data_IF_398995705906
#
_entry.id   IF_398995705906
#
_cell.length_a   1.000
_cell.length_b   1.000
_cell.length_c   1.000
_cell.angle_alpha   90.00
_cell.angle_beta   90.00
_cell.angle_gamma   90.00
#
_symmetry.space_group_name_H-M   'P 1'
#
loop_
_entity.id
_entity.type
_entity.pdbx_description
1 polymer ?
#
# COMPACT_ATOMS: atom_id res chain seq x y z
N UNK A 1 -3.00 15.09 1.28
CA UNK A 1 -3.40 14.63 2.76
C UNK A 1 -4.17 15.11 3.64
N UNK A 2 -5.07 14.85 4.71
CA UNK A 2 -5.58 15.59 5.63
C UNK A 2 -5.71 15.24 6.89
N UNK A 3 -6.40 16.43 7.75
CA UNK A 3 -6.25 15.98 9.59
C UNK A 3 -6.90 14.34 9.63
N UNK A 4 -7.95 14.47 9.34
CA UNK A 4 -8.69 12.75 9.91
C UNK A 4 -7.85 11.45 9.35
N UNK A 5 -7.52 11.68 7.64
CA UNK A 5 -6.59 10.39 7.55
C UNK A 5 -5.33 10.14 8.75
N UNK A 6 -4.58 11.43 8.83
CA UNK A 6 -3.36 11.33 9.89
C UNK A 6 -3.56 11.06 11.30
N UNK A 7 -4.70 11.30 11.98
CA UNK A 7 -5.30 10.76 13.29
C UNK A 7 -5.54 10.00 12.76
N UNK A 8 -5.87 8.59 11.88
CA UNK A 8 -6.29 7.55 11.84
C UNK A 8 -4.33 6.97 11.97
N UNK A 9 -4.11 7.27 11.54
CA UNK A 9 -2.45 6.53 10.91
C UNK A 9 -1.64 6.87 12.33
N UNK A 10 -1.64 8.20 13.00
CA UNK A 10 -1.08 8.56 13.76
C UNK A 10 -1.81 7.40 15.65
N UNK A 11 -2.88 7.04 15.51
CA UNK A 11 -3.32 6.38 16.55
C UNK A 11 -2.65 4.57 15.84
N UNK A 12 -2.99 4.90 14.80
CA UNK A 12 -2.25 3.30 14.09
C UNK A 12 -0.17 3.03 14.51
N UNK A 13 0.07 4.12 14.18
CA UNK A 13 1.29 4.40 14.74
C UNK A 13 1.69 3.99 16.43
N UNK A 14 1.09 4.88 17.01
CA UNK A 14 1.10 4.55 18.78
C UNK A 14 0.45 3.47 18.95
N UNK A 15 -0.22 2.98 18.28
CA UNK A 15 -0.61 1.32 18.30
C UNK A 15 0.43 -0.07 17.77
N UNK A 16 1.14 0.28 16.88
CA UNK A 16 2.11 -0.20 16.19
C UNK A 16 3.48 0.55 15.54
N UNK A 17 4.74 1.00 17.04
CA UNK A 17 4.91 2.07 16.77
C UNK A 17 6.34 1.10 16.34
N UNK A 18 6.43 0.10 15.42
CA UNK A 18 7.56 -1.13 15.30
C UNK A 18 8.75 -0.20 14.00
N UNK A 19 9.62 -0.21 14.50
CA UNK A 19 11.16 0.39 13.64
C UNK A 19 11.57 -0.60 13.22
N UNK A 20 12.64 -0.54 12.55
CA UNK A 20 13.92 -1.25 11.70
C UNK A 20 14.95 -1.85 13.45
N UNK A 21 14.91 -3.06 13.69
CA UNK A 21 15.63 -3.40 14.73
C UNK A 21 15.02 -3.50 16.14
N UNK A 22 13.50 -3.05 16.19
CA UNK A 22 12.86 -2.65 17.55
C UNK A 22 11.89 -3.34 17.53
N UNK A 23 11.45 -4.69 18.00
CA UNK A 23 10.46 -5.59 18.23
C UNK A 23 9.34 -4.66 19.23
N UNK A 24 8.46 -3.56 19.01
CA UNK A 24 7.77 -3.09 19.54
C UNK A 24 6.52 -3.79 19.32
N UNK A 25 6.31 -4.28 20.11
CA UNK A 25 4.53 -5.03 19.90
C UNK A 25 3.63 -4.43 19.36
N UNK A 26 3.03 -5.02 18.11
CA UNK A 26 1.79 -4.74 17.56
C UNK A 26 0.78 -4.82 18.52
N UNK A 27 -0.23 -3.67 19.34
CA UNK A 27 -1.71 -3.65 20.26
C UNK A 27 -2.56 -2.59 19.10
N UNK A 28 -3.13 -3.96 18.40
CA UNK A 28 -4.05 -3.36 17.67
C UNK A 28 -5.22 -3.09 18.34
N UNK A 29 -5.35 -4.16 19.31
CA UNK A 29 -6.71 -3.95 20.19
C UNK A 29 -7.55 -3.04 20.73
N UNK A 30 -6.61 -1.53 20.74
CA UNK A 30 -6.80 -0.29 20.95
C UNK A 30 -7.31 0.32 19.87
N UNK A 31 -7.42 0.42 18.81
CA UNK A 31 -8.23 0.78 17.91
C UNK A 31 -9.41 0.16 17.72
N UNK A 32 -10.25 1.05 17.59
CA UNK A 32 -11.82 1.22 17.40
C UNK A 32 -12.17 0.39 16.62
N UNK A 33 -12.87 -0.70 16.71
CA UNK A 33 -14.16 -1.58 15.81
C UNK A 33 -12.50 -2.59 14.76
N UNK A 34 -11.50 -2.47 15.54
CA UNK A 34 -10.44 -3.58 14.89
C UNK A 34 -10.71 -4.73 14.63
N UNK A 35 -11.61 -5.43 15.58
CA UNK A 35 -11.60 -6.93 15.52
C UNK A 35 -12.50 -7.33 14.62
N UNK A 36 -13.87 -6.40 14.05
CA UNK A 36 -14.66 -6.61 13.27
C UNK A 36 -13.77 -6.82 11.60
N UNK A 37 -12.40 -6.27 11.36
CA UNK A 37 -11.59 -6.29 10.94
C UNK A 37 -10.78 -7.88 10.49
N UNK A 38 -10.61 -8.46 11.27
CA UNK A 38 -9.97 -9.74 11.67
C UNK A 38 -10.63 -10.80 10.81
N UNK A 39 -9.75 -11.44 10.63
CA UNK A 39 -9.93 -12.61 9.28
C UNK A 39 -11.18 -13.79 10.17
N UNK A 40 -12.19 -13.98 9.34
CA UNK A 40 -12.51 -15.28 10.40
C UNK A 40 -11.87 -16.66 10.01
N UNK A 41 -11.86 -17.19 11.30
CA UNK A 41 -10.97 -18.58 11.16
C UNK A 41 -12.41 -19.68 11.22
N UNK A 42 -12.41 -20.78 10.76
CA UNK A 42 -13.90 -21.47 10.82
C UNK A 42 -13.59 -22.19 12.50
N UNK A 43 -12.86 -22.19 13.31
CA UNK A 43 -12.71 -22.41 14.70
C UNK A 43 -13.08 -21.55 15.82
N UNK A 44 -13.17 -20.60 15.65
CA UNK A 44 -12.33 -19.90 16.66
C UNK A 44 -13.11 -18.04 16.82
N UNK A 45 -13.85 -17.63 15.62
CA UNK A 45 -14.06 -16.63 15.59
C UNK A 45 -13.14 -15.05 15.14
N UNK A 46 -13.66 -14.21 14.88
CA UNK A 46 -13.07 -13.14 14.03
C UNK A 46 -11.93 -12.78 15.60
N UNK A 47 -10.49 -13.05 15.01
CA UNK A 47 -9.25 -13.35 16.02
C UNK A 47 -8.21 -12.53 15.00
N UNK A 48 -7.53 -11.60 15.17
CA UNK A 48 -6.35 -11.63 15.31
C UNK A 48 -4.85 -11.66 15.44
N UNK A 49 -4.82 -13.43 15.64
CA UNK A 49 -3.95 -14.03 15.92
C UNK A 49 -2.35 -13.78 15.45
N UNK A 50 -1.99 -14.45 14.04
CA UNK A 50 -1.08 -13.53 13.66
C UNK A 50 -0.16 -12.18 13.15
N UNK A 51 0.53 -11.62 13.18
CA UNK A 51 1.06 -10.36 12.54
C UNK A 51 0.58 -10.41 11.24
N UNK A 52 0.59 -11.48 10.26
CA UNK A 52 -0.20 -10.95 9.56
C UNK A 52 -1.68 -10.97 9.10
N UNK A 53 -2.44 -11.75 10.21
CA UNK A 53 -3.89 -11.19 10.49
C UNK A 53 -3.92 -10.11 10.64
N UNK A 54 -2.92 -9.37 12.04
CA UNK A 54 -3.02 -7.63 12.34
C UNK A 54 -2.64 -6.67 11.23
N UNK A 55 -1.76 -7.02 10.56
CA UNK A 55 -1.46 -6.50 9.08
C UNK A 55 -2.58 -6.26 8.26
N UNK A 56 -3.61 -7.61 7.69
CA UNK A 56 -4.60 -7.47 7.06
C UNK A 56 -5.79 -6.69 7.80
N UNK A 57 -6.41 -6.93 9.11
CA UNK A 57 -7.35 -6.05 10.03
C UNK A 57 -7.27 -4.87 9.62
N UNK A 58 -5.65 -4.36 9.57
CA UNK A 58 -5.53 -2.48 9.78
C UNK A 58 -5.21 -2.37 8.39
N UNK A 59 -4.93 -2.79 7.29
CA UNK A 59 -5.08 -2.64 5.72
C UNK A 59 -6.49 -2.29 5.53
N UNK A 60 -7.03 -3.21 5.72
CA UNK A 60 -8.58 -2.83 5.11
C UNK A 60 -9.78 -1.71 5.88
N UNK A 61 -8.84 -2.04 7.54
CA UNK A 61 -9.31 -0.62 8.32
C UNK A 61 -9.00 0.79 7.68
N UNK A 62 -7.88 0.77 7.21
CA UNK A 62 -7.62 1.73 7.05
C UNK A 62 -8.20 2.81 5.60
N UNK A 63 -8.43 1.31 4.72
CA UNK A 63 -9.40 1.52 3.46
C UNK A 63 -10.70 2.37 3.78
N UNK A 64 -11.16 1.21 5.07
CA UNK A 64 -12.93 1.96 5.25
C UNK A 64 -12.69 3.35 6.20
N UNK A 65 -11.82 3.22 7.02
CA UNK A 65 -11.91 4.92 7.55
C UNK A 65 -11.62 5.63 6.98
N UNK A 66 -10.70 5.93 6.01
CA UNK A 66 -9.67 6.76 5.33
C UNK A 66 -10.43 6.97 3.30
N UNK A 67 -11.16 6.01 3.30
CA UNK A 67 -11.93 5.84 1.41
C UNK A 67 -12.96 5.82 2.02
N UNK A 68 -13.90 4.21 2.34
CA UNK A 68 -15.09 4.10 2.64
C UNK A 68 -15.94 5.14 2.86
N UNK A 69 -16.08 5.25 4.27
CA UNK A 69 -17.07 6.22 4.62
C UNK A 69 -16.64 7.86 4.61
N UNK A 70 -15.54 7.74 3.73
CA UNK A 70 -15.06 9.03 3.13
C UNK A 70 -15.41 9.48 1.95
N UNK A 71 -16.13 8.63 1.04
CA UNK A 71 -15.75 8.26 -0.39
C UNK A 71 -16.68 9.52 -0.60
N UNK A 72 -17.57 9.37 -0.91
CA UNK A 72 -18.85 11.00 -1.06
C UNK A 72 -18.02 12.39 -1.13
N UNK A 73 -17.37 12.79 -0.06
CA UNK A 73 -16.73 13.79 -0.12
C UNK A 73 -15.43 14.10 -0.37
N UNK A 74 -14.49 13.10 -0.50
CA UNK A 74 -12.84 12.40 -1.05
C UNK A 74 -13.16 13.40 -2.69
N UNK A 75 -11.90 14.01 -3.51
CA UNK A 75 -11.86 14.42 -4.61
C UNK A 75 -11.32 12.90 -5.06
N UNK A 76 -11.06 13.15 -6.43
CA UNK A 76 -10.66 12.10 -7.25
C UNK A 76 -9.26 11.89 -6.81
N UNK A 77 -8.39 12.87 -7.09
CA UNK A 77 -7.37 12.88 -6.61
C UNK A 77 -6.65 12.53 -5.12
N UNK A 78 -7.74 12.96 -4.15
CA UNK A 78 -7.78 12.61 -2.46
C UNK A 78 -7.52 10.88 -2.01
N UNK A 79 -8.62 10.16 -2.98
CA UNK A 79 -8.78 8.74 -2.91
C UNK A 79 -7.74 8.29 -3.36
N UNK A 80 -7.02 8.32 -4.75
CA UNK A 80 -5.76 8.52 -5.30
C UNK A 80 -4.56 8.42 -4.21
N UNK A 81 -4.45 9.42 -3.62
CA UNK A 81 -3.49 10.04 -2.78
C UNK A 81 -3.50 8.54 -1.38
N UNK A 82 -4.78 8.72 -0.88
CA UNK A 82 -4.66 8.06 -0.14
C UNK A 82 -4.38 6.13 0.27
N UNK A 83 -4.56 5.85 -1.20
CA UNK A 83 -4.24 4.48 -1.62
C UNK A 83 -3.11 4.47 -1.62
N UNK A 84 -2.31 5.31 -2.29
CA UNK A 84 -0.52 5.89 -1.82
C UNK A 84 -0.31 5.56 -0.75
N UNK A 85 -0.56 6.43 0.50
CA UNK A 85 -0.41 6.03 1.80
C UNK A 85 -0.72 4.87 2.45
N UNK A 86 -1.21 4.65 2.27
CA UNK A 86 -1.87 2.76 3.01
C UNK A 86 -0.96 1.97 2.10
N UNK A 87 -0.76 2.32 0.60
CA UNK A 87 0.21 0.99 0.40
C UNK A 87 1.87 1.51 0.59
N UNK A 88 2.58 2.60 1.12
CA UNK A 88 3.40 2.85 1.69
C UNK A 88 3.41 2.24 3.25
N UNK A 89 2.29 2.46 3.77
CA UNK A 89 2.80 1.84 5.19
C UNK A 89 2.45 0.57 4.91
N UNK A 90 1.76 -0.20 4.11
CA UNK A 90 1.55 -1.85 3.87
C UNK A 90 3.01 -2.28 3.44
N UNK A 91 3.69 -1.61 2.56
CA UNK A 91 5.32 -1.95 2.26
C UNK A 91 5.70 -1.81 3.16
N UNK A 92 6.02 -0.72 3.99
CA UNK A 92 6.84 -0.96 5.04
C UNK A 92 6.55 -1.77 6.26
N UNK A 93 5.28 -2.34 6.80
CA UNK A 93 4.71 -3.08 7.39
C UNK A 93 5.04 -4.43 6.90
N UNK A 94 5.01 -4.76 5.93
CA UNK A 94 5.38 -6.44 5.42
C UNK A 94 6.52 -6.51 5.18
N UNK A 95 7.37 -5.22 4.92
CA UNK A 95 9.11 -5.55 4.79
C UNK A 95 10.08 -5.65 6.00
N UNK A 96 9.31 -4.92 7.16
CA UNK A 96 9.90 -4.97 8.56
C UNK A 96 10.70 -6.04 9.44
N UNK A 97 10.30 -7.72 8.81
CA UNK A 97 11.01 -8.37 8.92
C UNK A 97 11.75 -8.94 8.05
N UNK A 98 13.21 -9.54 7.88
CA UNK A 98 13.53 -10.15 6.83
C UNK A 98 13.28 -11.55 6.05
N UNK A 99 11.96 -12.18 6.78
CA UNK A 99 11.72 -13.51 6.34
C UNK A 99 10.37 -13.15 5.18
N UNK A 100 11.30 -12.05 4.12
CA UNK A 100 10.53 -11.47 3.40
C UNK A 100 10.24 -11.93 2.51
N UNK A 101 10.16 -12.90 1.74
CA UNK A 101 9.04 -13.46 0.46
C UNK A 101 7.68 -13.91 0.62
N UNK A 102 8.14 -14.45 1.55
CA UNK A 102 6.47 -15.36 2.36
C UNK A 102 6.32 -14.54 3.19
N UNK A 103 5.77 -13.20 3.94
CA UNK A 103 5.23 -12.55 3.90
C UNK A 103 3.99 -11.75 2.63
N UNK A 104 5.06 -11.49 2.06
CA UNK A 104 4.17 -10.78 0.79
C UNK A 104 2.83 -11.48 -0.04
N UNK A 105 3.55 -12.94 -0.23
CA UNK A 105 2.97 -13.86 -1.10
C UNK A 105 2.02 -13.94 -0.28
N UNK A 106 2.21 -14.51 1.23
CA UNK A 106 1.21 -14.83 2.22
C UNK A 106 -0.05 -14.02 2.01
N UNK A 107 0.59 -12.34 2.49
CA UNK A 107 -0.24 -11.24 2.41
C UNK A 107 -1.64 -11.11 1.01
N UNK A 108 -1.25 -11.53 -0.02
CA UNK A 108 -1.58 -11.35 -1.05
C UNK A 108 -2.40 -12.83 -1.48
N UNK A 109 -2.36 -14.04 -0.63
CA UNK A 109 -2.94 -14.86 -1.24
C UNK A 109 -4.04 -15.32 0.22
N UNK A 110 -3.97 -14.41 1.25
CA UNK A 110 -4.93 -13.96 2.32
C UNK A 110 -6.17 -12.98 1.65
N UNK A 111 -5.74 -11.68 0.62
CA UNK A 111 -6.97 -11.37 0.46
C UNK A 111 -7.16 -11.93 -0.80
N UNK A 112 -6.51 -12.90 -1.33
CA UNK A 112 -7.62 -12.85 -2.96
C UNK A 112 -8.48 -13.35 -2.50
N UNK A 113 -8.83 -14.25 -1.62
CA UNK A 113 -9.90 -14.83 -1.20
C UNK A 113 -11.00 -14.33 -0.15
N UNK A 114 -10.53 -13.12 0.38
CA UNK A 114 -11.18 -12.50 1.62
C UNK A 114 -12.17 -11.51 1.20
N UNK A 115 -13.32 -11.56 1.31
CA UNK A 115 -14.30 -10.88 0.46
C UNK A 115 -14.81 -9.56 1.34
N UNK A 116 -14.36 -9.18 2.55
CA UNK A 116 -14.09 -8.06 2.81
C UNK A 116 -13.84 -6.72 2.06
N UNK A 117 -12.42 -7.59 1.44
CA UNK A 117 -11.59 -6.54 0.18
C UNK A 117 -12.50 -6.36 -1.19
N UNK A 118 -13.34 -7.10 -1.37
CA UNK A 118 -14.60 -7.19 -2.89
C UNK A 118 -15.22 -5.96 -2.42
N UNK A 119 -15.97 -5.88 -0.81
CA UNK A 119 -16.80 -4.84 -0.71
C UNK A 119 -16.21 -3.33 0.02
N UNK A 120 -17.17 -2.05 -0.35
CA UNK A 120 -17.02 -1.09 -0.20
C UNK A 120 -17.98 -0.86 0.19
N UNK A 121 -18.11 -0.33 1.77
CA UNK A 121 -19.45 -0.14 2.46
C UNK A 121 -19.49 1.48 2.95
N UNK A 122 -20.54 2.32 2.40
CA UNK A 122 -20.36 3.51 2.75
C UNK A 122 -22.06 3.57 3.86
N UNK A 123 -22.16 3.76 4.71
CA UNK A 123 -22.99 3.79 5.57
C UNK A 123 -24.66 3.14 4.99
N UNK A 124 -24.29 1.70 4.86
CA UNK A 124 -25.03 0.07 4.21
C UNK A 124 -25.00 0.08 2.87
N UNK A 125 -24.33 1.24 2.11
CA UNK A 125 -24.68 1.45 0.60
C UNK A 125 -22.97 1.00 0.20
N UNK A 126 -22.95 0.00 -0.88
CA UNK A 126 -21.96 -0.29 -1.47
C UNK A 126 -21.42 1.18 -2.46
N UNK A 127 -20.05 1.15 -1.98
CA UNK A 127 -19.07 2.14 -2.63
C UNK A 127 -18.39 1.81 -3.77
N UNK A 128 -18.21 0.73 -4.42
CA UNK A 128 -17.28 0.19 -5.48
C UNK A 128 -17.70 0.67 -6.18
N UNK A 129 -19.15 1.38 -6.87
CA UNK A 129 -19.22 1.70 -8.03
C UNK A 129 -18.60 3.53 -8.09
N UNK A 130 -18.54 4.20 -6.62
CA UNK A 130 -17.93 5.35 -6.61
C UNK A 130 -16.51 5.23 -6.41
N UNK A 131 -16.28 4.32 -5.84
CA UNK A 131 -14.29 3.62 -6.01
C UNK A 131 -13.69 4.00 -7.34
N UNK A 132 -14.49 3.04 -8.81
CA UNK A 132 -14.45 2.98 -9.83
C UNK A 132 -14.59 4.50 -10.14
N UNK A 133 -15.22 4.90 -10.26
CA UNK A 133 -15.65 6.43 -10.60
C UNK A 133 -14.35 7.09 -10.53
N UNK A 134 -14.18 7.60 -9.11
CA UNK A 134 -12.91 8.32 -8.47
C UNK A 134 -11.55 7.92 -9.17
N UNK A 135 -11.52 6.80 -8.56
CA UNK A 135 -10.11 6.14 -8.86
C UNK A 135 -9.68 4.93 -9.86
N UNK A 136 -10.87 4.19 -10.68
CA UNK A 136 -10.50 3.43 -11.40
C UNK A 136 -10.25 1.53 -10.84
N UNK A 137 -10.74 2.08 -9.66
CA UNK A 137 -10.17 0.54 -9.02
C UNK A 137 -11.78 -0.32 -8.91
N UNK A 138 -12.15 -1.21 -9.01
CA UNK A 138 -13.36 -1.85 -8.79
C UNK A 138 -13.69 -2.08 -7.15
N UNK A 139 -12.87 -2.18 -6.42
CA UNK A 139 -13.07 -2.97 -4.76
C UNK A 139 -11.19 -2.37 -4.27
N UNK A 140 -11.09 -2.44 -3.10
CA UNK A 140 -9.88 -2.32 -2.56
C UNK A 140 -9.03 -3.35 -2.55
N UNK A 141 -9.40 -4.88 -3.39
CA UNK A 141 -8.81 -6.08 -3.50
C UNK A 141 -7.84 -5.83 -4.60
N UNK A 142 -9.18 -4.77 -5.74
CA UNK A 142 -8.49 -4.54 -7.08
C UNK A 142 -7.59 -3.32 -7.14
N UNK A 143 -7.45 -2.30 -6.06
CA UNK A 143 -6.67 -1.51 -5.69
C UNK A 143 -5.19 -1.44 -4.97
N UNK A 144 -5.27 -2.87 -4.22
CA UNK A 144 -4.29 -3.06 -3.63
C UNK A 144 -3.16 -4.49 -5.07
N UNK A 145 -3.92 -4.97 -5.51
CA UNK A 145 -3.33 -6.00 -6.42
C UNK A 145 -2.59 -4.73 -7.83
N UNK A 146 -3.87 -3.76 -8.59
CA UNK A 146 -3.11 -3.42 -9.27
C UNK A 146 -1.89 -2.04 -9.35
N UNK A 147 -1.82 -1.79 -7.57
CA UNK A 147 -0.28 -0.89 -7.18
C UNK A 147 0.48 -2.28 -6.12
N UNK A 148 0.64 -3.18 -6.87
CA UNK A 148 1.51 -4.43 -6.12
C UNK A 148 2.72 -4.22 -6.84
N UNK A 149 2.95 -3.30 -7.69
CA UNK A 149 4.49 -3.05 -8.02
C UNK A 149 4.84 -2.02 -6.73
N UNK A 150 3.86 -1.53 -5.90
CA UNK A 150 5.07 -0.58 -4.87
C UNK A 150 5.75 -1.96 -3.83
N UNK A 151 5.82 -2.95 -4.17
CA UNK A 151 6.93 -3.90 -3.24
C UNK A 151 7.79 -3.85 -3.62
N UNK A 152 8.25 -3.55 -5.21
CA UNK A 152 9.68 -3.31 -6.03
C UNK A 152 9.97 -2.26 -5.39
N UNK A 153 9.78 -1.29 -4.49
CA UNK A 153 10.36 0.15 -3.77
C UNK A 153 11.18 -1.07 -2.85
N UNK A 154 12.49 -1.06 -2.70
CA UNK A 154 13.72 -1.58 -1.44
C UNK A 154 13.67 -1.12 -0.82
N UNK A 155 13.15 -1.81 0.34
CA UNK A 155 12.93 -1.71 1.55
C UNK A 155 13.44 -0.31 2.42
N UNK A 156 14.76 0.20 2.19
CA UNK A 156 15.42 1.40 2.71
C UNK A 156 14.95 2.15 1.79
N UNK A 157 14.34 2.71 0.78
CA UNK A 157 13.74 3.96 0.75
C UNK A 157 12.51 3.80 0.62
N UNK A 158 11.41 2.87 0.92
CA UNK A 158 9.98 2.54 1.17
C UNK A 158 10.01 3.20 2.82
N UNK A 159 11.08 2.63 3.72
CA UNK A 159 11.59 3.18 4.92
C UNK A 159 11.59 4.47 5.13
N UNK A 160 12.16 5.45 4.09
CA UNK A 160 12.62 6.69 4.03
C UNK A 160 10.74 7.36 3.77
N UNK A 161 10.23 6.88 2.92
CA UNK A 161 9.18 7.45 2.60
C UNK A 161 8.13 7.29 3.67
N UNK A 162 8.16 6.59 4.75
CA UNK A 162 7.25 6.31 5.27
C UNK A 162 7.34 6.98 6.33
N UNK A 163 8.90 7.72 6.67
CA UNK A 163 9.42 8.53 7.48
C UNK A 163 8.83 9.43 7.43
N UNK A 164 9.00 10.13 6.43
CA UNK A 164 8.63 11.32 5.29
C UNK A 164 6.89 11.63 5.78
N UNK A 165 6.15 10.64 5.21
CA UNK A 165 5.01 10.11 5.64
C UNK A 165 4.52 10.66 6.85
N UNK A 166 5.00 9.73 7.88
CA UNK A 166 4.49 10.08 9.02
C UNK A 166 5.14 11.93 9.43
N UNK A 167 6.15 12.53 9.13
CA UNK A 167 5.93 13.60 9.26
C UNK A 167 5.27 15.35 8.95
N UNK A 168 4.79 14.19 7.37
CA UNK A 168 3.33 15.16 6.71
C UNK A 168 2.28 14.84 7.70
N UNK A 169 1.81 13.90 8.03
CA UNK A 169 1.21 13.97 9.24
C UNK A 169 0.83 14.55 10.60
N UNK A 170 2.02 14.29 11.54
CA UNK A 170 2.09 15.12 12.45
C UNK A 170 2.27 16.88 11.88
N UNK A 171 2.33 16.96 10.73
CA UNK A 171 2.44 18.20 10.39
C UNK A 171 1.07 18.82 10.31
N UNK A 172 -0.29 18.02 9.50
CA UNK A 172 -1.32 18.14 9.63
C UNK A 172 -1.93 18.07 10.90
N UNK A 173 -1.84 16.81 11.87
CA UNK A 173 -2.14 16.85 13.15
C UNK A 173 -1.86 18.22 14.06
N UNK A 174 -0.97 18.65 14.02
CA UNK A 174 -0.46 19.65 15.10
C UNK A 174 -1.19 20.78 14.26
N UNK A 175 -1.20 21.03 12.79
CA UNK A 175 -2.03 21.89 13.11
C UNK A 175 -3.40 22.52 12.56
N UNK A 176 -4.04 21.12 12.93
CA UNK A 176 -5.14 20.98 13.40
C UNK A 176 -5.61 22.09 15.13
N UNK A 177 -4.84 21.22 15.84
CA UNK A 177 -4.37 21.91 17.10
C UNK A 177 -4.53 23.18 17.12
N UNK A 178 -3.56 23.77 16.55
CA UNK A 178 -3.29 25.18 16.43
C UNK A 178 -2.37 25.67 15.42
N UNK A 179 -2.10 26.82 15.17
CA UNK A 179 -0.78 27.11 14.58
C UNK A 179 0.95 26.61 15.09
N UNK A 180 1.40 25.56 14.03
CA UNK A 180 2.64 24.87 14.01
C UNK A 180 3.56 26.23 14.67
N UNK A 181 4.42 26.45 15.51
CA UNK A 181 5.80 27.13 15.75
C UNK A 181 6.45 27.08 14.29
N UNK A 182 6.84 28.26 14.09
CA UNK A 182 8.07 28.23 12.85
C UNK A 182 9.09 27.54 13.28
N UNK A 183 9.91 27.82 14.32
CA UNK A 183 10.95 26.70 14.93
C UNK A 183 10.55 24.75 14.37
N UNK A 184 9.11 24.50 15.16
CA UNK A 184 8.80 23.47 15.00
C UNK A 184 8.75 22.60 13.30
N UNK A 185 7.90 23.70 13.19
CA UNK A 185 7.72 23.53 11.45
C UNK A 185 8.99 23.61 10.30
N UNK A 186 9.69 24.24 11.12
CA UNK A 186 11.06 24.22 10.16
C UNK A 186 11.92 23.17 10.44
N UNK A 187 11.56 22.39 11.43
CA UNK A 187 12.75 21.52 12.14
C UNK A 187 12.04 20.16 11.37
N UNK A 188 10.45 20.03 10.94
CA UNK A 188 9.97 19.13 10.19
C UNK A 188 10.36 18.90 8.59
N UNK A 189 10.24 20.17 8.23
CA UNK A 189 10.30 21.07 6.49
C UNK A 189 11.60 20.56 6.51
N UNK A 190 12.87 20.43 7.29
CA UNK A 190 14.40 20.22 6.95
C UNK A 190 14.44 18.57 6.96
N UNK A 191 13.75 17.67 7.77
CA UNK A 191 13.57 16.50 8.12
C UNK A 191 13.55 15.70 6.69
N UNK A 192 11.98 16.63 6.07
CA UNK A 192 11.53 15.56 4.92
C UNK A 192 12.76 16.27 3.72
N UNK A 193 13.22 17.40 3.67
CA UNK A 193 13.66 17.72 2.57
C UNK A 193 15.12 16.82 2.56
N UNK A 194 15.94 16.62 3.53
CA UNK A 194 17.13 15.64 4.23
C UNK A 194 16.30 14.09 3.49
N UNK A 195 15.33 13.82 3.86
CA UNK A 195 15.16 12.40 3.54
C UNK A 195 14.95 12.15 1.63
N UNK A 196 14.33 13.50 1.23
CA UNK A 196 14.10 13.29 -0.06
C UNK A 196 15.76 13.63 -0.75
N UNK A 197 16.58 14.43 -0.35
CA UNK A 197 17.74 14.00 -0.68
C UNK A 197 18.50 13.26 -0.40
N UNK A 198 18.43 12.19 0.48
CA UNK A 198 19.48 10.92 0.28
C UNK A 198 18.33 9.68 -0.52
N UNK A 199 16.49 9.89 -0.54
CA UNK A 199 16.71 9.10 -1.70
C UNK A 199 16.97 9.37 -2.85
N UNK A 200 16.94 10.75 -3.57
CA UNK A 200 17.78 11.36 -4.63
C UNK A 200 19.41 11.00 -5.04
N UNK A 201 19.98 10.22 -3.47
CA UNK A 201 21.51 9.60 -3.89
C UNK A 201 21.32 8.20 -4.59
N UNK A 202 20.73 7.52 -3.98
CA UNK A 202 20.97 6.23 -4.46
C UNK A 202 19.97 5.74 -5.63
N UNK A 203 18.88 6.76 -6.00
CA UNK A 203 17.62 5.87 -7.09
C UNK A 203 18.11 6.25 -8.39
N UNK A 204 18.11 5.64 -9.43
CA UNK A 204 18.13 5.83 -10.86
C UNK A 204 17.00 5.55 -11.52
N UNK A 205 15.68 6.69 -11.16
CA UNK A 205 14.30 6.14 -11.43
C UNK A 205 13.86 5.90 -12.96
N UNK A 206 12.89 5.09 -13.42
CA UNK A 206 12.31 5.24 -14.17
C UNK A 206 11.34 6.38 -13.83
N UNK A 207 10.89 7.16 -14.97
CA UNK A 207 10.20 8.32 -14.97
C UNK A 207 8.24 7.88 -14.27
N UNK A 208 8.11 6.84 -14.48
CA UNK A 208 6.70 6.62 -14.56
C UNK A 208 6.78 4.46 -13.57
N UNK A 209 7.32 5.03 -12.55
CA UNK A 209 7.73 4.16 -11.31
C UNK A 209 6.82 4.41 -10.34
N UNK A 210 6.14 2.77 -9.50
CA UNK A 210 5.90 3.29 -8.36
C UNK A 210 6.46 3.89 -7.30
N UNK A 211 7.73 3.93 -7.33
CA UNK A 211 8.73 5.34 -6.73
C UNK A 211 7.85 6.84 -7.05
N UNK A 212 8.10 7.02 -8.17
CA UNK A 212 8.01 8.19 -8.92
C UNK A 212 6.38 8.44 -8.71
N UNK A 213 5.84 7.92 -8.55
CA UNK A 213 3.83 7.67 -7.55
C UNK A 213 4.18 8.69 -6.10
N UNK A 214 4.92 7.51 -5.32
CA UNK A 214 5.21 7.62 -4.27
C UNK A 214 5.80 9.38 -3.61
N UNK A 215 6.96 9.40 -4.74
CA UNK A 215 7.91 10.48 -4.47
C UNK A 215 6.69 11.66 -4.88
N UNK A 216 5.97 11.97 -6.06
CA UNK A 216 5.04 13.32 -6.43
C UNK A 216 3.61 13.59 -5.85
N UNK A 217 3.38 12.47 -5.43
CA UNK A 217 2.42 12.44 -4.11
C UNK A 217 2.63 12.56 -2.33
N UNK A 218 3.70 12.53 -1.87
CA UNK A 218 4.15 13.60 -0.45
C UNK A 218 5.07 14.45 -0.96
N UNK A 219 5.15 14.82 -2.13
CA UNK A 219 5.98 15.96 -2.85
C UNK A 219 5.01 16.96 -3.03
N UNK A 220 3.97 16.89 -3.45
CA UNK A 220 2.63 17.28 -3.51
C UNK A 220 2.03 17.82 -2.57
N UNK A 221 2.25 17.18 -1.41
CA UNK A 221 1.32 17.06 -0.43
C UNK A 221 2.07 18.63 0.81
N UNK A 222 3.40 18.18 0.97
CA UNK A 222 4.39 19.14 0.74
C UNK A 222 3.96 20.24 1.02
N UNK A 223 4.22 20.41 -0.67
CA UNK A 223 4.49 21.94 -1.07
C UNK A 223 2.38 22.50 -0.96
N UNK A 224 2.13 21.59 -1.27
CA UNK A 224 0.47 21.94 -0.55
C UNK A 224 0.29 22.25 0.96
N UNK A 225 0.76 21.64 1.70
CA UNK A 225 1.31 22.50 3.19
C UNK A 225 1.94 23.75 3.70
N UNK A 226 3.20 23.83 2.34
CA UNK A 226 3.85 24.97 2.68
C UNK A 226 3.18 25.95 1.98
N UNK A 227 2.50 26.26 1.03
CA UNK A 227 1.52 27.07 0.28
C UNK A 227 0.35 27.39 0.95
N UNK A 228 -0.56 26.63 2.03
CA UNK A 228 -1.45 27.10 3.12
C UNK A 228 -0.75 27.35 4.48
N UNK A 229 0.09 27.26 4.33
CA UNK A 229 1.41 27.65 5.67
C UNK A 229 1.87 29.30 5.67
N UNK A 230 1.63 29.35 4.03
CA UNK A 230 2.22 30.64 3.88
C UNK A 230 2.00 31.99 4.63
N UNK A 231 1.97 31.87 6.35
CA UNK A 231 1.60 33.23 7.02
C UNK A 231 3.21 33.50 6.37
N UNK A 232 3.46 34.87 6.18
CA UNK A 232 5.34 35.63 6.17
C UNK A 232 5.40 35.81 7.33
N UNK A 233 5.07 34.73 8.99
CA UNK A 233 6.22 34.76 9.60
C UNK A 233 7.65 33.92 9.58
N UNK A 234 7.29 32.43 8.95
CA UNK A 234 8.16 31.69 8.67
C UNK A 234 8.99 31.41 7.27
N UNK A 235 9.75 32.40 7.46
CA UNK A 235 11.34 32.89 6.03
C UNK A 235 12.31 31.53 6.05
N UNK A 236 12.54 30.94 5.16
CA UNK A 236 13.26 29.71 4.58
C UNK A 236 12.82 28.76 4.57
N UNK A 237 11.96 28.59 4.92
CA UNK A 237 11.33 26.60 4.30
C UNK A 237 11.58 26.11 3.04
N UNK A 238 12.36 24.97 2.82
CA UNK A 238 13.46 24.36 1.93
C UNK A 238 12.02 24.16 1.20
N UNK A 239 12.79 23.73 0.04
CA UNK A 239 12.08 22.82 -0.92
C UNK A 239 12.48 21.64 -1.48
N UNK A 240 11.81 20.56 -1.69
CA UNK A 240 11.96 19.31 -2.01
C UNK A 240 12.95 19.24 -3.03
N UNK A 241 14.09 18.75 -3.17
CA UNK A 241 14.55 18.49 -4.66
C UNK A 241 14.48 17.82 -5.71
N UNK A 242 13.92 18.67 -7.33
CA UNK A 242 13.74 17.70 -8.07
C UNK A 242 13.88 16.04 -8.50
N UNK A 243 13.32 15.64 -8.79
CA UNK A 243 13.23 13.96 -8.72
C UNK A 243 14.66 13.52 -9.69
N UNK A 244 15.52 12.64 -9.23
CA UNK A 244 15.99 12.59 -10.30
C UNK A 244 16.04 11.27 -11.67
N UNK A 245 15.83 11.69 -12.13
CA UNK A 245 15.51 10.40 -12.70
C UNK A 245 16.19 10.10 -14.40
N UNK A 246 16.30 8.43 -14.62
CA UNK A 246 17.18 8.13 -15.35
C UNK A 246 16.59 8.74 -17.29
N UNK A 247 16.83 9.79 -17.71
CA UNK A 247 16.98 10.65 -19.01
C UNK A 247 17.27 8.96 -19.96
N UNK A 248 16.98 7.80 -20.66
CA UNK A 248 17.06 7.43 -21.92
C UNK A 248 17.41 8.60 -22.73
N UNK A 249 18.72 8.88 -22.85
CA UNK A 249 19.55 9.84 -23.83
C UNK A 249 18.30 10.17 -25.31
N UNK A 250 17.29 11.10 -25.30
CA UNK A 250 16.95 11.66 -26.52
C UNK A 250 16.94 13.42 -25.93
N UNK A 251 18.26 13.78 -26.28
CA UNK A 251 18.02 15.10 -26.93
C UNK A 251 17.07 15.93 -27.47
N UNK A 252 16.10 16.21 -27.07
CA UNK A 252 15.84 17.94 -27.39
C UNK A 252 14.79 18.63 -26.59
N UNK A 253 15.16 20.19 -26.26
CA UNK A 253 14.50 20.85 -25.94
C UNK A 253 12.74 21.06 -26.35
N UNK A 254 11.91 21.52 -25.53
CA UNK A 254 11.11 22.75 -25.89
C UNK A 254 9.65 21.64 -26.46
N UNK A 255 8.18 21.54 -25.83
CA UNK A 255 6.75 21.53 -26.38
C UNK A 255 7.10 19.91 -26.43
N UNK A 256 6.76 19.01 -25.40
CA UNK A 256 6.29 17.72 -25.29
C UNK A 256 5.62 17.53 -24.16
N UNK A 257 4.80 18.29 -23.44
CA UNK A 257 3.34 17.27 -22.23
C UNK A 257 3.05 16.43 -22.82
N UNK A 258 2.04 16.22 -24.15
CA UNK A 258 1.26 15.68 -24.83
C UNK A 258 1.75 14.43 -25.47
N UNK A 259 2.65 14.13 -25.75
CA UNK A 259 2.85 12.98 -26.44
C UNK A 259 3.42 11.84 -25.21
N UNK A 260 4.27 12.59 -23.94
CA UNK A 260 4.56 11.88 -22.96
C UNK A 260 3.61 10.82 -22.13
N UNK A 261 2.61 10.81 -22.24
CA UNK A 261 1.34 10.41 -21.67
C UNK A 261 0.58 9.41 -22.81
N UNK A 262 1.12 9.27 -24.15
CA UNK A 262 0.68 8.56 -25.03
C UNK A 262 1.68 7.15 -25.05
N UNK A 263 2.91 7.71 -24.98
CA UNK A 263 3.73 6.32 -24.63
C UNK A 263 3.81 5.38 -23.40
N UNK A 264 3.58 6.15 -22.81
CA UNK A 264 3.93 5.64 -20.81
C UNK A 264 2.40 4.50 -21.34
N UNK A 265 1.23 5.23 -21.34
CA UNK A 265 0.04 3.99 -21.56
C UNK A 265 0.47 3.03 -22.41
N UNK A 266 1.08 2.98 -23.55
CA UNK A 266 1.36 2.25 -24.07
C UNK A 266 2.42 1.14 -23.60
N UNK A 267 3.71 1.68 -22.83
CA UNK A 267 4.77 0.88 -22.40
C UNK A 267 3.95 0.48 -20.85
N UNK A 268 2.94 0.61 -20.15
CA UNK A 268 2.20 0.24 -18.91
C UNK A 268 1.33 -1.13 -19.61
N UNK A 269 0.74 -0.43 -21.04
CA UNK A 269 -0.14 -2.46 -21.39
C UNK A 269 0.99 -3.00 -21.79
N UNK A 270 2.23 -2.81 -22.27
CA UNK A 270 3.28 -4.07 -22.48
C UNK A 270 3.67 -4.70 -21.19
N UNK A 271 3.94 -4.06 -20.30
CA UNK A 271 4.22 -4.67 -19.33
C UNK A 271 3.15 -5.51 -18.46
N UNK A 272 2.12 -5.03 -18.53
CA UNK A 272 0.68 -5.63 -17.99
C UNK A 272 0.94 -7.03 -19.09
N UNK A 273 1.03 -6.94 -19.94
CA UNK A 273 0.77 -8.63 -20.75
C UNK A 273 2.43 -9.28 -20.85
N UNK A 274 3.61 -8.62 -20.25
CA UNK A 274 4.49 -9.35 -19.60
C UNK A 274 4.55 -10.22 -18.28
N UNK A 275 3.67 -9.34 -17.57
CA UNK A 275 3.46 -10.06 -15.88
C UNK A 275 2.76 -11.11 -16.09
N UNK A 276 1.61 -10.62 -16.80
CA UNK A 276 0.29 -12.14 -16.99
C UNK A 276 0.79 -13.06 -17.59
N UNK A 277 1.83 -13.50 -18.16
CA UNK A 277 2.41 -14.44 -19.23
C UNK A 277 3.29 -15.00 -18.26
N UNK A 278 3.96 -14.23 -17.91
CA UNK A 278 4.71 -14.91 -16.51
C UNK A 278 3.38 -15.87 -15.26
N UNK A 279 2.85 -14.93 -14.38
CA UNK A 279 1.80 -15.13 -13.78
C UNK A 279 0.77 -16.83 -14.53
N UNK A 280 0.61 -16.45 -15.30
CA UNK A 280 -0.01 -17.69 -16.24
C UNK A 280 0.54 -19.01 -16.42
N UNK A 281 2.44 -18.93 -16.73
CA UNK A 281 3.56 -20.02 -16.62
C UNK A 281 3.46 -20.86 -15.62
N UNK A 282 3.44 -19.65 -14.35
CA UNK A 282 3.52 -20.29 -12.69
C UNK A 282 2.30 -20.41 -12.50
N UNK A 283 0.64 -20.28 -12.82
CA UNK A 283 -0.24 -20.99 -12.33
C UNK A 283 -0.72 -22.24 -13.10
N UNK A 284 -0.27 -22.50 -14.35
CA UNK A 284 -0.26 -23.53 -15.24
C UNK A 284 0.41 -24.30 -14.47
N UNK A 285 2.02 -24.54 -13.83
CA UNK A 285 2.69 -25.23 -13.05
C UNK A 285 2.21 -25.58 -11.88
N UNK A 286 1.93 -25.37 -11.25
CA UNK A 286 1.16 -25.22 -9.41
C UNK A 286 0.16 -26.12 -9.68
N UNK A 287 -1.07 -25.69 -10.90
CA UNK A 287 -2.24 -26.29 -11.14
C UNK A 287 -1.99 -27.38 -11.82
N UNK A 288 -0.70 -28.17 -12.39
CA UNK A 288 -0.67 -29.57 -12.48
C UNK A 288 -0.37 -30.09 -11.56
N UNK A 289 0.82 -29.78 -10.66
CA UNK A 289 1.42 -30.70 -9.81
C UNK A 289 0.34 -31.16 -8.34
N UNK A 290 -0.98 -29.90 -8.20
CA UNK A 290 -2.27 -30.42 -7.46
C UNK A 290 -2.69 -31.44 -8.82
N UNK A 291 -2.90 -31.46 -9.49
CA UNK A 291 -3.86 -32.58 -10.23
C UNK A 291 -3.06 -33.56 -9.98
N UNK A 292 -1.66 -33.78 -10.22
CA UNK A 292 -0.62 -34.86 -10.37
C UNK A 292 -0.82 -35.64 -8.64
N UNK A 293 -1.20 -35.05 -8.16
CA UNK A 293 -1.36 -35.29 -6.60
C UNK A 293 -2.62 -36.07 -6.24
N UNK A 294 -3.62 -35.51 -6.70
CA UNK A 294 -4.94 -36.00 -6.92
C UNK A 294 -4.83 -37.30 -7.44
N UNK A 295 -4.89 -37.48 -8.56
CA UNK A 295 -4.72 -38.67 -8.90
C UNK A 295 -3.77 -40.21 -8.50
N UNK A 296 -2.59 -39.63 -7.88
CA UNK A 296 -1.67 -40.71 -6.83
C UNK A 296 -2.93 -40.76 -5.91
N UNK A 297 -3.23 -40.02 -5.11
CA UNK A 297 -4.23 -40.47 -4.26
C UNK A 297 -5.42 -41.13 -4.03
N UNK A 298 -5.93 -40.85 -5.69
CA UNK A 298 -7.42 -41.64 -5.75
C UNK A 298 -6.72 -42.57 -6.67
N UNK A 299 -5.55 -43.07 -6.85
CA UNK A 299 -5.21 -44.47 -6.96
C UNK A 299 -4.57 -45.12 -6.36
N UNK A 300 -4.08 -44.44 -5.07
CA UNK A 300 -3.53 -45.25 -3.79
C UNK A 300 -5.32 -45.88 -3.13
N UNK A 301 -6.53 -44.64 -3.13
CA UNK A 301 -7.71 -45.04 -2.75
C UNK A 301 -7.99 -46.72 -3.16
N UNK A 302 -8.09 -46.02 -4.08
CA UNK A 302 -8.41 -47.36 -5.31
C UNK A 302 -8.04 -49.00 -5.16
N UNK A 303 -6.66 -48.88 -4.91
CA UNK A 303 -5.72 -50.17 -4.19
C UNK A 303 -6.40 -50.36 -2.98
N UNK A 304 -6.33 -49.55 -2.34
CA UNK A 304 -6.64 -49.63 -0.57
C UNK A 304 -8.32 -50.27 -0.94
N UNK A 305 -9.47 -49.91 -1.37
CA UNK A 305 -10.37 -50.39 -1.45
C UNK A 305 -10.31 -51.81 -2.30
N UNK A 306 -9.98 -52.46 -3.35
CA UNK A 306 -9.76 -53.53 -3.37
C UNK A 306 -8.99 -54.26 -2.57
N UNK A 307 -7.87 -54.15 -1.69
CA UNK A 307 -7.32 -55.02 -0.86
C UNK A 307 -8.20 -55.53 -0.19
N UNK A 308 -9.09 -54.65 0.32
CA UNK A 308 -10.07 -54.17 1.26
C UNK A 308 -11.68 -55.67 0.66
N UNK A 309 -11.64 -55.67 -0.16
CA UNK A 309 -12.47 -56.85 -0.75
C UNK A 309 -11.77 -58.12 -0.95
N UNK A 310 -10.86 -58.31 -0.89
CA UNK A 310 -10.18 -59.36 -1.16
C UNK A 310 -9.91 -59.90 0.37
N UNK A 311 -10.06 -59.25 1.37
CA UNK A 311 -9.89 -59.61 2.42
C UNK A 311 -11.70 -59.65 3.59
N UNK A 312 -12.45 -59.54 2.76
CA UNK A 312 -14.14 -59.98 3.40
C UNK A 312 -14.50 -60.89 2.51
N UNK A 313 -13.58 -61.86 1.97
CA UNK A 313 -14.07 -62.57 0.78
C UNK A 313 -13.26 -64.20 1.40
#
# INVERSE_FOLDING_TARGET
MDYEMCENFDMLIEQCPRKLNNSGECNIQNIPGIDEYCPDRESEGKKCKTELDKINAVCLWLFDQNIAHRIDNLSNENVKAFIIYIMIWLNYMLNLKKDEETKLSDFYNNIENDTNYTNCTNDDNDCNSTLKDKAGYNNFKDAIFKNMDFSNINFEDISKFYDVFKLLCKMHTESNEGKIECTKYLGYANNIVGKFNELNRNSSISGDSSYSKVWSTLSNDYDNFKNEYDDTSCMGIPSIPPIKIKQNHVQSSGVISSSLSILNKIIIALSIFTAITIFLGIFYKCSLFVLRKRDQKQHLREKLKNIKKRMNH
#
